data_IF_148566660489
#
_entry.id   IF_148566660489
#
_cell.length_a   1.000
_cell.length_b   1.000
_cell.length_c   1.000
_cell.angle_alpha   90.00
_cell.angle_beta   90.00
_cell.angle_gamma   90.00
#
_symmetry.space_group_name_H-M   'P 1'
#
loop_
_entity.id
_entity.type
_entity.pdbx_description
1 polymer ?
#
# COMPACT_ATOMS: atom_id res chain seq x y z
N UNK A 1 37.35 -12.99 11.18
CA UNK A 1 36.11 -13.58 10.40
C UNK A 1 35.98 -13.33 8.98
N UNK A 2 35.70 -14.42 8.44
CA UNK A 2 35.82 -14.48 6.56
C UNK A 2 34.47 -14.11 6.25
N UNK A 3 34.78 -13.45 5.03
CA UNK A 3 33.60 -12.41 4.33
C UNK A 3 31.68 -13.53 4.15
N UNK A 4 32.26 -14.44 4.38
CA UNK A 4 31.07 -15.63 4.72
C UNK A 4 30.60 -15.77 5.63
N UNK A 5 31.11 -16.28 7.03
CA UNK A 5 30.95 -15.84 8.16
C UNK A 5 30.14 -14.54 8.32
N UNK A 6 30.34 -13.20 7.81
CA UNK A 6 29.69 -11.84 7.71
C UNK A 6 28.51 -12.00 7.36
N UNK A 7 28.39 -12.59 6.23
CA UNK A 7 27.24 -12.81 5.26
C UNK A 7 25.86 -13.04 5.94
N UNK A 8 26.03 -14.50 6.74
CA UNK A 8 25.16 -15.30 7.41
C UNK A 8 24.82 -14.61 9.09
N UNK A 9 26.10 -14.02 9.44
CA UNK A 9 25.69 -14.11 11.16
C UNK A 9 24.90 -12.27 11.15
N UNK A 10 25.32 -11.29 10.56
CA UNK A 10 24.69 -10.26 10.59
C UNK A 10 22.94 -10.26 10.51
N UNK A 11 22.81 -10.76 9.76
CA UNK A 11 21.43 -10.94 9.43
C UNK A 11 20.81 -11.77 10.90
N UNK A 12 21.07 -12.63 10.88
CA UNK A 12 20.96 -13.50 11.89
C UNK A 12 21.02 -13.10 13.43
N UNK A 13 22.03 -12.31 13.49
CA UNK A 13 21.72 -11.31 14.97
C UNK A 13 20.80 -10.10 14.85
N UNK A 14 20.60 -9.64 13.60
CA UNK A 14 19.86 -8.36 13.66
C UNK A 14 18.04 -9.53 13.44
N UNK A 15 17.72 -10.61 13.43
CA UNK A 15 16.45 -11.69 13.71
C UNK A 15 16.49 -11.45 15.34
N UNK A 16 17.43 -12.48 15.70
CA UNK A 16 17.67 -12.83 17.26
C UNK A 16 17.31 -11.22 18.16
N UNK A 17 18.05 -9.73 17.87
CA UNK A 17 17.51 -8.93 18.44
C UNK A 17 16.21 -8.46 18.50
N UNK A 18 15.92 -8.74 16.96
CA UNK A 18 14.15 -8.50 17.03
C UNK A 18 13.35 -9.32 17.65
N UNK A 19 13.67 -10.59 17.48
CA UNK A 19 12.38 -11.58 18.49
C UNK A 19 12.98 -11.20 19.84
N UNK A 20 13.93 -10.79 20.21
CA UNK A 20 14.15 -10.73 21.77
C UNK A 20 13.28 -9.37 22.23
N UNK A 21 13.39 -7.97 21.38
CA UNK A 21 13.26 -7.26 21.46
C UNK A 21 11.09 -7.19 21.50
N UNK A 22 10.89 -8.25 20.67
CA UNK A 22 9.52 -8.50 20.70
C UNK A 22 8.95 -9.30 21.61
N UNK A 23 9.94 -10.63 22.11
CA UNK A 23 9.50 -10.98 23.44
C UNK A 23 9.34 -10.17 24.75
N UNK A 24 10.78 -9.03 24.51
CA UNK A 24 10.35 -8.28 25.78
C UNK A 24 9.19 -7.62 25.79
N UNK A 25 8.57 -6.57 24.58
CA UNK A 25 7.48 -5.93 24.30
C UNK A 25 6.40 -6.87 25.03
N UNK A 26 5.98 -7.92 24.47
CA UNK A 26 5.03 -8.47 24.75
C UNK A 26 5.16 -8.84 26.56
N UNK A 27 6.24 -9.45 27.34
CA UNK A 27 6.29 -9.36 28.76
C UNK A 27 5.45 -8.35 28.95
N UNK A 28 6.27 -7.13 28.88
CA UNK A 28 5.98 -5.92 29.77
C UNK A 28 4.70 -5.41 29.50
N UNK A 29 4.16 -5.81 27.88
CA UNK A 29 2.55 -5.22 27.87
C UNK A 29 1.64 -6.31 28.35
N UNK A 30 1.92 -7.68 28.78
CA UNK A 30 1.29 -8.50 29.44
C UNK A 30 1.29 -8.45 30.87
N UNK A 31 2.43 -8.13 31.30
CA UNK A 31 2.35 -7.66 32.75
C UNK A 31 2.11 -6.47 33.61
N UNK A 32 1.65 -5.13 32.07
CA UNK A 32 0.99 -3.61 32.46
C UNK A 32 2.10 -3.25 32.87
N UNK A 33 3.65 -3.17 32.67
CA UNK A 33 4.36 -2.46 33.07
C UNK A 33 3.91 -1.46 33.27
N UNK A 34 3.95 -0.52 34.38
CA UNK A 34 3.51 1.23 34.40
C UNK A 34 3.98 1.79 33.52
N UNK A 35 5.80 1.76 33.98
CA UNK A 35 6.12 3.05 32.79
C UNK A 35 6.06 2.86 31.49
N UNK A 36 5.80 1.36 30.71
CA UNK A 36 5.77 1.23 29.09
C UNK A 36 4.26 2.13 29.59
N UNK A 37 3.46 1.63 30.46
CA UNK A 37 1.92 1.95 29.92
C UNK A 37 1.47 3.44 30.07
N UNK A 38 2.45 4.19 31.13
CA UNK A 38 2.60 5.58 30.98
C UNK A 38 3.27 6.09 29.72
N UNK A 39 4.28 5.56 29.32
CA UNK A 39 5.27 6.28 27.98
C UNK A 39 3.82 5.97 26.47
N UNK A 40 3.32 5.04 26.64
CA UNK A 40 2.53 4.53 25.42
C UNK A 40 1.10 5.36 25.26
N UNK A 41 0.37 5.86 26.81
CA UNK A 41 -0.77 6.49 27.03
C UNK A 41 -0.51 8.19 26.83
N UNK A 42 1.07 8.88 27.22
CA UNK A 42 1.67 10.03 26.79
C UNK A 42 1.42 9.52 25.35
N UNK A 43 2.51 8.67 24.56
CA UNK A 43 2.82 9.30 23.77
C UNK A 43 1.54 9.14 22.11
N UNK A 44 0.55 8.24 22.94
CA UNK A 44 -0.71 8.22 22.57
C UNK A 44 -1.89 9.60 22.01
N UNK A 45 -1.67 10.05 23.41
CA UNK A 45 -2.39 11.11 23.96
C UNK A 45 -1.68 12.75 23.03
N UNK A 46 0.00 12.54 22.92
CA UNK A 46 0.06 13.39 22.18
C UNK A 46 0.77 13.67 20.80
N UNK A 47 0.87 12.55 19.76
CA UNK A 47 0.56 12.37 18.60
C UNK A 47 -0.68 12.90 18.15
N UNK A 48 -1.58 12.13 19.00
CA UNK A 48 -3.14 12.71 18.81
C UNK A 48 -3.60 13.88 18.52
N UNK A 49 -3.22 14.78 19.14
CA UNK A 49 -3.78 15.92 19.57
C UNK A 49 -2.58 16.92 18.30
N UNK A 50 -1.50 16.01 17.96
CA UNK A 50 -1.14 16.95 16.77
C UNK A 50 -1.71 17.05 15.61
N UNK A 51 -2.29 15.91 15.09
CA UNK A 51 -3.40 16.29 14.00
C UNK A 51 -4.75 16.57 14.16
N UNK A 52 -5.34 16.44 15.36
CA UNK A 52 -6.87 16.68 15.98
C UNK A 52 -7.05 18.10 15.31
N UNK A 53 -8.37 18.40 14.96
CA UNK A 53 -8.61 19.45 14.39
C UNK A 53 -7.86 20.19 12.90
N UNK A 54 -7.07 19.26 12.53
CA UNK A 54 -6.73 19.80 11.23
C UNK A 54 -6.71 18.63 9.82
N UNK A 55 -8.23 19.19 9.30
CA UNK A 55 -8.29 18.75 7.92
C UNK A 55 -7.54 18.08 7.22
N UNK A 56 -6.71 18.28 6.62
CA UNK A 56 -5.56 18.27 5.43
C UNK A 56 -4.96 17.25 5.88
N UNK A 57 -4.40 17.31 7.12
CA UNK A 57 -3.57 16.23 7.66
C UNK A 57 -3.78 15.14 8.03
N UNK A 58 -5.52 15.22 8.61
CA UNK A 58 -6.36 13.73 8.85
C UNK A 58 -6.38 13.21 7.32
N UNK A 59 -6.89 13.96 6.81
CA UNK A 59 -6.58 13.18 5.11
C UNK A 59 -5.71 12.41 4.97
N UNK A 60 -4.16 13.40 5.06
CA UNK A 60 -2.92 12.99 4.72
C UNK A 60 -2.93 11.60 5.15
N UNK A 61 -3.09 11.51 6.51
CA UNK A 61 -2.68 10.11 8.13
C UNK A 61 -3.70 9.04 7.77
N UNK A 62 -4.58 9.66 7.10
CA UNK A 62 -6.17 8.39 6.75
C UNK A 62 -5.60 7.85 5.39
N UNK A 63 -4.76 8.42 3.93
CA UNK A 63 -4.50 7.88 3.10
C UNK A 63 -3.19 7.41 2.78
N UNK A 64 -2.33 7.94 4.34
CA UNK A 64 -1.01 7.13 4.04
C UNK A 64 -1.26 5.48 5.38
N UNK A 65 -2.18 5.70 6.38
CA UNK A 65 -2.97 4.15 6.56
C UNK A 65 -3.67 3.37 6.09
N UNK A 66 -3.97 3.75 4.62
CA UNK A 66 -4.94 2.80 3.89
C UNK A 66 -4.09 2.03 3.14
N UNK A 67 -2.81 2.79 2.53
CA UNK A 67 -1.72 1.86 2.01
C UNK A 67 -0.95 0.38 3.01
N UNK A 68 -1.39 0.41 4.20
CA UNK A 68 -1.13 -0.51 5.66
C UNK A 68 -2.49 -1.21 5.50
N UNK A 69 -3.36 -0.77 4.97
CA UNK A 69 -4.98 -2.11 4.90
C UNK A 69 -4.76 -3.49 4.49
N UNK A 70 -5.31 -4.34 4.82
CA UNK A 70 -4.53 -5.69 4.44
C UNK A 70 -5.41 -5.98 3.21
N UNK A 71 -6.74 -5.05 2.40
CA UNK A 71 -6.80 -5.17 1.26
C UNK A 71 -5.93 -4.61 0.58
N UNK A 72 -5.15 -3.55 0.40
CA UNK A 72 -4.23 -3.25 -0.08
C UNK A 72 -2.68 -4.12 0.12
N UNK A 73 -2.19 -4.55 0.91
CA UNK A 73 -1.24 -5.25 0.66
C UNK A 73 -1.72 -7.11 0.54
N UNK A 74 -2.73 -7.49 0.53
CA UNK A 74 -2.76 -8.38 -0.07
C UNK A 74 -3.21 -8.40 -1.29
N UNK A 75 -3.61 -7.47 -2.56
CA UNK A 75 -3.71 -6.66 -4.06
C UNK A 75 -2.42 -7.43 -3.96
N UNK A 76 -1.12 -6.37 -3.66
CA UNK A 76 0.31 -5.69 -3.78
C UNK A 76 1.15 -7.36 -4.46
N UNK A 77 0.71 -7.95 -2.88
CA UNK A 77 1.29 -9.50 -2.69
C UNK A 77 0.91 -10.20 -3.98
N UNK A 78 -0.50 -10.39 -4.03
CA UNK A 78 -1.19 -11.11 -4.71
C UNK A 78 -1.03 -11.08 -6.37
N UNK A 79 -0.64 -9.68 -6.74
CA UNK A 79 -0.20 -8.93 -8.01
C UNK A 79 1.16 -9.14 -8.72
N UNK A 80 2.23 -9.11 -7.29
CA UNK A 80 3.86 -9.55 -7.46
C UNK A 80 3.70 -10.89 -7.52
N UNK A 81 2.66 -11.77 -7.35
CA UNK A 81 2.96 -13.33 -7.38
C UNK A 81 2.39 -13.79 -7.92
N UNK A 82 1.46 -13.00 -9.00
CA UNK A 82 1.25 -13.86 -10.15
C UNK A 82 2.13 -13.02 -11.89
N UNK A 83 2.81 -11.69 -11.24
CA UNK A 83 3.37 -11.22 -12.61
C UNK A 83 5.13 -12.26 -12.21
N UNK A 84 5.06 -12.95 -10.76
CA UNK A 84 6.63 -13.67 -10.70
C UNK A 84 6.52 -15.02 -11.40
N UNK A 85 4.89 -15.38 -11.10
CA UNK A 85 4.40 -17.21 -11.51
C UNK A 85 4.24 -16.88 -13.15
N UNK A 86 3.89 -15.82 -14.24
CA UNK A 86 3.84 -15.46 -15.47
C UNK A 86 5.48 -15.21 -16.08
N UNK A 87 6.45 -15.03 -15.33
CA UNK A 87 7.81 -15.42 -15.40
C UNK A 87 8.17 -16.21 -15.58
N UNK A 88 7.56 -17.32 -14.76
CA UNK A 88 7.88 -19.00 -14.32
C UNK A 88 9.31 -18.50 -13.18
N UNK A 89 8.78 -17.57 -11.91
CA UNK A 89 10.23 -17.26 -10.96
C UNK A 89 9.04 -17.62 -9.87
N UNK A 90 8.64 -19.35 -9.55
CA UNK A 90 7.49 -19.93 -9.28
C UNK A 90 8.15 -19.56 -7.06
N UNK A 91 9.31 -19.91 -7.19
CA UNK A 91 10.15 -20.01 -5.92
C UNK A 91 10.01 -18.57 -5.00
N UNK A 92 9.98 -17.31 -5.73
CA UNK A 92 9.78 -15.87 -5.73
C UNK A 92 8.10 -15.86 -5.32
N UNK A 93 7.26 -16.08 -6.38
CA UNK A 93 5.63 -15.89 -5.77
C UNK A 93 5.68 -17.00 -4.16
N UNK A 94 5.65 -18.27 -4.08
CA UNK A 94 5.49 -18.54 -3.19
C UNK A 94 6.24 -17.95 -1.69
N UNK A 95 7.17 -17.66 -1.74
CA UNK A 95 8.05 -16.92 -0.94
C UNK A 95 6.71 -15.81 -0.48
N UNK A 96 6.50 -14.92 -1.55
CA UNK A 96 5.15 -13.78 -1.12
C UNK A 96 4.36 -14.20 -0.71
N UNK A 97 3.52 -15.04 -1.09
CA UNK A 97 2.38 -15.55 -0.89
C UNK A 97 2.66 -16.17 0.54
N UNK A 98 3.58 -17.10 0.86
CA UNK A 98 4.01 -18.03 2.19
C UNK A 98 4.22 -16.77 3.70
N UNK A 99 4.45 -15.78 3.02
CA UNK A 99 5.75 -14.71 3.85
C UNK A 99 4.48 -13.82 3.94
N UNK A 100 3.01 -13.36 3.16
CA UNK A 100 2.07 -12.77 3.53
C UNK A 100 1.15 -13.17 4.35
N UNK A 101 0.83 -14.78 3.99
CA UNK A 101 -0.27 -15.44 4.74
C UNK A 101 0.16 -15.29 6.26
N UNK A 102 1.61 -15.37 6.77
CA UNK A 102 1.96 -15.65 8.22
C UNK A 102 1.06 -13.92 8.63
N UNK A 103 1.20 -13.40 8.09
CA UNK A 103 0.13 -11.87 8.87
C UNK A 103 -1.10 -12.51 9.11
N UNK A 104 -1.67 -13.10 8.36
CA UNK A 104 -3.40 -13.37 8.62
C UNK A 104 -3.64 -14.53 9.96
N UNK A 105 -2.52 -15.17 10.46
CA UNK A 105 -2.10 -15.79 11.28
C UNK A 105 -1.68 -15.29 12.43
N UNK A 106 -0.38 -14.35 12.49
CA UNK A 106 0.54 -13.94 13.35
C UNK A 106 -0.59 -12.73 14.39
N UNK A 107 -0.80 -12.27 13.59
CA UNK A 107 -1.96 -10.71 13.87
C UNK A 107 -3.22 -11.50 15.11
N UNK A 108 -4.06 -11.87 14.42
CA UNK A 108 -5.19 -12.55 15.18
C UNK A 108 -5.09 -13.63 16.35
N UNK A 109 -3.87 -14.36 16.10
CA UNK A 109 -3.54 -15.35 17.62
C UNK A 109 -2.67 -14.07 18.30
N UNK A 110 -2.05 -13.48 18.22
CA UNK A 110 -1.07 -12.58 19.21
C UNK A 110 -2.22 -11.45 19.70
N UNK A 111 -3.27 -11.24 19.12
CA UNK A 111 -4.22 -10.28 19.15
C UNK A 111 -5.18 -11.07 20.47
N UNK A 112 -5.48 -11.96 20.19
CA UNK A 112 -6.42 -13.13 21.11
C UNK A 112 -5.29 -13.37 22.41
N UNK A 113 -4.18 -13.99 21.82
CA UNK A 113 -3.32 -14.21 23.70
C UNK A 113 -3.25 -13.38 24.25
N UNK A 114 -2.80 -11.61 23.84
CA UNK A 114 -2.27 -10.64 24.48
C UNK A 114 -3.71 -9.72 25.13
N UNK A 115 -4.94 -9.50 24.53
CA UNK A 115 -5.96 -9.23 24.78
C UNK A 115 -5.94 -7.37 25.18
N UNK A 116 -5.24 -6.47 24.67
CA UNK A 116 -4.76 -5.59 25.11
C UNK A 116 -5.88 -4.50 24.79
N UNK A 117 -6.46 -3.86 25.56
CA UNK A 117 -7.72 -2.54 24.55
C UNK A 117 -6.56 -1.55 24.16
N UNK A 118 -6.94 -0.76 23.14
CA UNK A 118 -6.69 -0.15 22.46
C UNK A 118 -6.94 1.59 23.35
N UNK A 119 -6.48 2.54 22.96
CA UNK A 119 -6.08 3.64 23.55
C UNK A 119 -7.37 4.69 23.19
N UNK A 120 -7.72 5.38 24.76
CA UNK A 120 -9.02 6.11 25.16
C UNK A 120 -7.92 7.31 24.79
N UNK A 121 -8.40 7.97 23.29
CA UNK A 121 -7.56 9.72 23.35
C UNK A 121 -8.92 10.95 23.21
N UNK A 122 -8.31 12.02 23.31
CA UNK A 122 -9.44 13.35 23.93
C UNK A 122 -10.42 13.06 22.45
N UNK A 123 -9.75 12.99 21.42
CA UNK A 123 -10.25 13.52 20.26
C UNK A 123 -9.73 11.97 18.82
N UNK A 124 -11.16 11.14 19.04
CA UNK A 124 -10.59 10.01 18.47
C UNK A 124 -10.91 10.07 16.92
N UNK A 125 -9.50 10.39 15.91
CA UNK A 125 -10.23 10.46 14.69
C UNK A 125 -10.44 9.16 13.52
N UNK A 126 -10.09 7.93 14.44
CA UNK A 126 -10.63 6.64 13.77
C UNK A 126 -10.88 5.55 15.00
N UNK A 127 -11.77 4.63 14.72
CA UNK A 127 -11.82 3.63 15.44
C UNK A 127 -11.52 2.11 15.01
N UNK A 128 -10.61 1.63 16.05
CA UNK A 128 -10.00 0.07 15.57
C UNK A 128 -11.14 -1.33 16.24
N UNK A 129 -11.19 -1.98 15.13
CA UNK A 129 -12.08 -3.29 15.76
C UNK A 129 -11.08 -4.24 16.73
N UNK A 130 -11.62 -4.95 17.45
CA UNK A 130 -10.33 -6.26 17.89
C UNK A 130 -9.40 -5.29 19.13
N UNK A 131 -8.79 -5.78 19.71
CA UNK A 131 -7.38 -5.65 20.51
C UNK A 131 -6.59 -4.71 19.52
N UNK A 132 -5.55 -4.17 20.82
CA UNK A 132 -4.64 -3.36 20.18
C UNK A 132 -2.79 -4.13 19.72
N UNK A 133 -2.78 -4.85 20.26
CA UNK A 133 -1.26 -5.13 20.44
C UNK A 133 -1.17 -6.72 19.77
N UNK A 134 -0.54 -7.20 18.76
CA UNK A 134 0.44 -6.16 17.77
C UNK A 134 -0.29 -5.17 16.98
N UNK A 135 0.00 -4.13 16.32
CA UNK A 135 -0.76 -3.13 15.22
C UNK A 135 -0.58 -4.42 13.77
N UNK A 136 -1.70 -4.50 13.52
CA UNK A 136 -1.99 -5.56 12.35
C UNK A 136 -1.57 -4.33 10.56
N UNK A 137 -1.50 -3.09 10.50
CA UNK A 137 -1.44 -2.04 10.03
C UNK A 137 0.06 -2.20 10.03
N UNK A 138 0.81 -2.12 11.15
CA UNK A 138 2.53 -2.04 11.24
C UNK A 138 2.97 -3.78 11.12
N UNK A 139 2.30 -3.91 11.66
CA UNK A 139 3.04 -5.67 11.31
C UNK A 139 2.82 -5.98 9.76
N UNK A 140 1.70 -5.97 9.16
CA UNK A 140 1.42 -5.99 7.36
C UNK A 140 2.13 -4.97 6.71
N UNK A 141 2.52 -4.03 7.03
CA UNK A 141 3.15 -3.22 6.42
C UNK A 141 4.86 -3.56 6.54
N UNK A 142 5.58 -3.61 7.42
CA UNK A 142 7.05 -4.25 7.49
C UNK A 142 6.95 -5.63 6.72
N UNK A 143 6.21 -6.85 6.96
CA UNK A 143 6.07 -7.86 6.18
C UNK A 143 5.68 -7.83 4.55
N UNK A 144 5.03 -7.13 4.20
CA UNK A 144 4.62 -7.03 3.33
C UNK A 144 5.43 -6.60 2.05
N UNK A 145 5.44 -4.92 2.18
CA UNK A 145 6.61 -4.43 1.93
C UNK A 145 7.71 -4.35 1.83
N UNK A 146 8.76 -5.71 2.80
CA UNK A 146 9.90 -6.05 3.10
C UNK A 146 10.10 -7.05 2.34
N UNK A 147 9.14 -8.25 2.29
CA UNK A 147 8.67 -8.95 1.23
C UNK A 147 9.45 -8.95 -0.25
N UNK A 148 8.48 -7.70 -0.32
CA UNK A 148 8.53 -7.00 -1.76
C UNK A 148 9.75 -6.60 -2.44
N UNK A 149 10.50 -5.68 -1.07
CA UNK A 149 11.78 -5.28 -1.27
C UNK A 149 12.64 -6.49 -1.37
N UNK A 150 12.52 -7.41 -0.76
CA UNK A 150 13.52 -8.39 -0.86
C UNK A 150 13.75 -9.09 -2.00
N UNK A 151 12.52 -9.31 -3.06
CA UNK A 151 12.07 -10.27 -3.92
C UNK A 151 12.85 -9.02 -5.03
N UNK A 152 12.04 -7.69 -4.95
CA UNK A 152 12.77 -6.65 -6.35
C UNK A 152 13.92 -6.01 -5.73
N UNK A 153 14.73 -5.70 -5.00
CA UNK A 153 16.25 -5.53 -5.14
C UNK A 153 16.83 -5.48 -5.63
N UNK A 154 17.26 -7.23 -6.67
CA UNK A 154 18.33 -7.00 -7.70
C UNK A 154 17.93 -6.37 -8.47
N UNK A 155 16.61 -5.87 -8.88
CA UNK A 155 16.12 -5.05 -10.41
C UNK A 155 16.49 -3.87 -10.22
N UNK A 156 17.25 -3.68 -8.98
CA UNK A 156 17.37 -2.02 -8.73
C UNK A 156 19.02 -1.48 -8.64
N UNK A 157 19.52 -0.52 -9.72
CA UNK A 157 21.18 0.02 -9.12
C UNK A 157 21.14 1.24 -9.30
N UNK A 158 22.21 1.46 -8.28
CA UNK A 158 23.04 2.83 -8.28
C UNK A 158 22.04 3.49 -7.48
N UNK A 159 21.74 4.83 -7.99
CA UNK A 159 21.19 5.64 -7.12
C UNK A 159 19.55 5.42 -7.03
N UNK A 160 18.96 4.19 -7.79
CA UNK A 160 17.64 3.89 -7.79
C UNK A 160 17.45 2.99 -6.70
N UNK A 161 18.09 2.10 -6.45
CA UNK A 161 18.72 1.31 -5.17
C UNK A 161 18.33 1.92 -3.83
N UNK A 162 18.94 3.16 -3.78
CA UNK A 162 19.38 4.17 -2.87
C UNK A 162 17.39 4.69 -2.48
N UNK A 163 17.34 4.89 -3.57
CA UNK A 163 15.79 5.73 -3.46
C UNK A 163 14.52 4.53 -3.45
N UNK A 164 14.51 3.37 -3.87
CA UNK A 164 13.82 2.44 -3.82
C UNK A 164 13.69 1.88 -2.21
N UNK A 165 14.80 1.66 -1.35
CA UNK A 165 15.24 1.21 -0.04
C UNK A 165 14.58 2.61 0.72
N UNK A 166 15.17 3.18 0.49
CA UNK A 166 14.34 5.04 0.91
C UNK A 166 13.05 4.87 1.24
N UNK A 167 11.99 5.04 -0.05
CA UNK A 167 11.12 4.71 -0.21
C UNK A 167 10.09 3.82 0.36
N UNK A 168 10.38 2.66 0.83
CA UNK A 168 10.07 1.22 1.44
C UNK A 168 10.24 1.50 2.61
N UNK A 169 11.42 2.31 3.53
CA UNK A 169 11.62 2.37 4.38
C UNK A 169 10.74 3.40 5.61
N UNK A 170 10.25 4.31 4.23
CA UNK A 170 9.65 5.47 5.08
C UNK A 170 7.94 5.21 4.85
N UNK A 171 7.66 4.72 3.77
CA UNK A 171 6.54 3.90 3.84
C UNK A 171 6.20 2.90 5.35
N UNK A 172 7.03 2.22 5.27
CA UNK A 172 6.58 1.46 6.65
C UNK A 172 6.25 2.07 8.14
N UNK A 173 7.22 3.05 7.69
CA UNK A 173 7.46 4.30 8.97
C UNK A 173 6.32 5.18 9.16
N UNK A 174 6.05 5.35 8.02
CA UNK A 174 4.53 6.28 8.07
C UNK A 174 3.46 5.44 8.39
N UNK A 175 3.11 4.43 7.58
CA UNK A 175 2.31 3.83 7.95
C UNK A 175 2.08 3.71 9.71
N UNK A 176 3.46 2.76 10.16
CA UNK A 176 3.22 2.83 11.62
C UNK A 176 3.14 4.00 12.58
N UNK A 177 3.69 4.76 12.11
CA UNK A 177 3.41 6.14 12.72
C UNK A 177 1.90 6.94 12.56
N UNK A 178 1.18 6.38 11.36
CA UNK A 178 -0.07 6.83 10.82
C UNK A 178 -1.08 6.15 12.38
N UNK A 179 -0.67 4.96 12.88
CA UNK A 179 -1.68 4.30 13.58
C UNK A 179 -1.65 5.06 15.20
N UNK A 180 -0.67 5.88 15.51
CA UNK A 180 -0.19 6.74 16.27
C UNK A 180 -1.02 7.98 16.53
N UNK A 181 -1.46 8.44 15.18
CA UNK A 181 -1.82 9.87 14.79
C UNK A 181 -3.13 9.33 15.06
N UNK A 182 -3.49 8.42 14.60
CA UNK A 182 -4.89 8.11 14.52
C UNK A 182 -5.85 8.08 16.14
N UNK A 183 -4.67 8.02 16.58
CA UNK A 183 -5.21 7.38 18.04
C UNK A 183 -6.07 5.88 18.76
N UNK A 184 -5.66 4.92 17.91
CA UNK A 184 -5.61 3.35 17.63
C UNK A 184 -4.58 2.79 17.94
N UNK A 185 -3.54 2.59 17.96
CA UNK A 185 -2.85 1.83 18.93
C UNK A 185 -1.79 2.93 19.75
N UNK A 186 -0.68 2.05 20.68
CA UNK A 186 0.05 2.37 21.48
C UNK A 186 1.48 2.43 20.74
N UNK A 187 2.14 3.21 21.26
CA UNK A 187 3.81 2.95 20.45
C UNK A 187 4.29 1.48 20.61
N UNK A 188 4.16 0.85 21.78
CA UNK A 188 4.61 -0.22 21.86
C UNK A 188 4.38 -1.37 20.76
N UNK A 189 2.56 -1.40 20.47
CA UNK A 189 1.82 -1.77 19.38
C UNK A 189 2.58 -1.52 18.33
N UNK A 190 3.19 -0.64 18.10
CA UNK A 190 3.32 -0.32 16.75
C UNK A 190 5.12 -1.24 16.52
N UNK A 191 6.11 -0.87 17.85
CA UNK A 191 7.48 -1.48 17.51
C UNK A 191 7.62 -2.88 17.78
N UNK A 192 6.74 -3.31 18.81
CA UNK A 192 6.17 -4.99 18.62
C UNK A 192 6.10 -5.45 17.40
N UNK A 193 4.93 -4.82 16.29
CA UNK A 193 4.26 -5.31 15.17
C UNK A 193 5.72 -5.43 14.23
N UNK A 194 6.53 -4.33 14.28
CA UNK A 194 8.09 -4.35 13.47
C UNK A 194 9.10 -5.20 13.54
N UNK A 195 8.88 -5.11 15.27
CA UNK A 195 10.01 -6.39 15.79
C UNK A 195 9.40 -7.62 15.25
N UNK A 196 8.47 -8.12 15.19
CA UNK A 196 7.83 -9.25 14.98
C UNK A 196 7.85 -9.26 13.13
N UNK A 197 7.46 -8.42 12.89
CA UNK A 197 7.57 -8.38 11.31
C UNK A 197 8.76 -8.63 10.92
N UNK A 198 9.78 -7.94 11.46
CA UNK A 198 11.89 -8.38 11.20
C UNK A 198 11.61 -9.56 11.49
N UNK A 199 11.29 -10.18 12.64
CA UNK A 199 12.17 -11.98 12.78
C UNK A 199 11.01 -12.74 11.76
N UNK A 200 9.61 -12.62 11.78
CA UNK A 200 8.72 -13.28 10.56
C UNK A 200 9.84 -13.21 8.87
N UNK A 201 10.06 -11.91 9.36
CA UNK A 201 10.43 -11.74 7.25
C UNK A 201 11.93 -12.31 7.44
N UNK A 202 12.45 -12.36 8.31
CA UNK A 202 14.16 -12.89 8.23
C UNK A 202 14.03 -14.45 8.37
N UNK A 203 13.05 -14.72 8.97
CA UNK A 203 13.11 -16.95 9.23
C UNK A 203 12.49 -17.16 7.73
N UNK A 204 11.21 -16.70 7.51
CA UNK A 204 11.06 -16.54 5.95
C UNK A 204 12.14 -16.83 5.02
N UNK A 205 12.81 -15.64 5.15
CA UNK A 205 14.58 -15.51 4.08
C UNK A 205 15.40 -16.45 4.03
N UNK A 206 15.43 -17.03 5.77
CA UNK A 206 16.88 -18.21 5.53
C UNK A 206 15.78 -19.28 5.14
N UNK A 207 14.21 -19.30 5.78
CA UNK A 207 14.31 -20.70 5.34
C UNK A 207 14.40 -20.95 2.98
N UNK A 208 13.86 -19.66 2.72
CA UNK A 208 14.06 -19.25 1.24
C UNK A 208 15.92 -20.03 0.79
N UNK A 209 16.80 -19.16 1.25
CA UNK A 209 17.71 -19.35 1.20
C UNK A 209 18.29 -20.64 1.57
N UNK A 210 18.38 -21.19 2.92
CA UNK A 210 18.46 -22.94 2.72
C UNK A 210 17.64 -23.75 1.74
N UNK A 211 16.68 -23.76 1.42
CA UNK A 211 16.02 -23.91 -0.02
C UNK A 211 16.81 -24.26 -1.39
N UNK A 212 17.59 -22.38 -1.55
CA UNK A 212 18.30 -22.20 -2.41
C UNK A 212 19.62 -23.19 -2.87
N UNK A 213 20.44 -23.05 -1.10
CA UNK A 213 21.20 -23.89 -1.22
C UNK A 213 21.41 -25.13 -1.35
N UNK A 214 20.17 -25.94 -1.03
CA UNK A 214 19.92 -27.38 -1.01
C UNK A 214 19.66 -27.60 -2.29
N UNK A 215 19.40 -26.69 -3.37
CA UNK A 215 19.33 -26.56 -5.19
C UNK A 215 20.58 -26.27 -5.35
N UNK A 216 21.60 -26.22 -4.90
CA UNK A 216 22.91 -26.18 -5.20
C UNK A 216 23.25 -24.54 -5.69
N UNK A 217 22.63 -23.24 -5.35
CA UNK A 217 22.32 -21.82 -5.51
C UNK A 217 23.67 -21.60 -4.36
N UNK A 218 24.70 -20.33 -4.69
CA UNK A 218 25.69 -19.81 -4.07
C UNK A 218 24.66 -19.20 -3.18
N UNK A 219 25.19 -18.75 -1.69
CA UNK A 219 24.88 -18.23 -0.74
C UNK A 219 24.73 -17.00 -0.77
N UNK A 220 23.64 -16.25 -0.98
CA UNK A 220 23.45 -14.33 -0.37
C UNK A 220 23.29 -13.70 0.47
N UNK A 221 23.48 -12.73 0.53
CA UNK A 221 22.91 -12.07 1.82
C UNK A 221 21.61 -11.32 1.02
N UNK A 222 20.18 -11.18 1.42
CA UNK A 222 18.53 -11.29 0.72
C UNK A 222 19.29 -9.79 0.99
N UNK A 223 19.38 -9.03 2.26
CA UNK A 223 19.19 -7.60 2.35
C UNK A 223 20.36 -6.49 1.28
N UNK A 224 21.22 -7.15 0.86
CA UNK A 224 22.02 -6.41 0.33
C UNK A 224 22.28 -7.39 -1.22
N UNK A 225 21.88 -8.56 -1.52
CA UNK A 225 21.92 -8.72 -2.90
C UNK A 225 19.87 -9.05 -3.23
N UNK A 226 19.29 -9.34 -2.19
CA UNK A 226 17.85 -10.12 -2.45
C UNK A 226 18.00 -11.32 -2.88
N UNK A 227 16.93 -12.07 -2.69
CA UNK A 227 16.72 -13.47 -2.63
C UNK A 227 16.72 -14.33 -3.71
N UNK A 228 16.91 -13.56 -5.16
CA UNK A 228 17.67 -14.42 -6.29
C UNK A 228 18.22 -13.46 -7.20
N UNK A 229 19.01 -13.03 -6.86
CA UNK A 229 19.92 -12.11 -7.58
C UNK A 229 20.11 -13.07 -9.06
N UNK A 230 19.91 -14.03 -9.72
CA UNK A 230 19.77 -14.72 -10.60
C UNK A 230 18.86 -14.23 -11.50
N UNK A 231 17.53 -13.53 -10.82
CA UNK A 231 16.56 -13.27 -11.82
C UNK A 231 16.46 -11.87 -11.99
N UNK A 232 17.50 -11.40 -11.93
CA UNK A 232 17.60 -10.02 -11.99
C UNK A 232 17.30 -9.56 -13.62
N UNK A 233 17.94 -10.44 -14.42
CA UNK A 233 17.37 -10.11 -15.81
C UNK A 233 15.61 -10.32 -16.48
N UNK A 234 15.17 -10.89 -15.34
CA UNK A 234 13.65 -11.15 -15.32
C UNK A 234 12.86 -10.07 -14.69
N UNK A 235 13.37 -9.88 -13.76
CA UNK A 235 13.32 -8.29 -12.66
C UNK A 235 12.74 -7.55 -13.50
N UNK A 236 13.86 -7.18 -14.34
CA UNK A 236 14.14 -5.69 -15.08
C UNK A 236 13.24 -5.61 -16.41
N UNK A 237 12.32 -4.36 -16.59
CA UNK A 237 11.96 -3.72 -17.60
C UNK A 237 12.72 -4.05 -18.71
N UNK A 238 12.26 -4.47 -20.29
CA UNK A 238 13.33 -4.68 -21.62
C UNK A 238 13.77 -3.03 -21.70
N UNK A 239 15.18 -3.32 -22.13
CA UNK A 239 15.57 -1.97 -22.44
C UNK A 239 15.10 -1.68 -23.82
N UNK A 240 14.78 -0.31 -24.17
CA UNK A 240 14.15 0.60 -25.16
C UNK A 240 15.37 0.23 -26.11
N UNK A 241 14.92 -0.37 -27.29
CA UNK A 241 15.91 -0.04 -28.59
C UNK A 241 16.50 1.15 -28.64
N UNK A 242 17.62 1.05 -28.55
CA UNK A 242 18.45 2.47 -28.94
C UNK A 242 18.16 2.93 -30.50
N UNK A 243 17.06 3.68 -30.53
CA UNK A 243 16.91 4.03 -31.91
C UNK A 243 16.47 5.86 -31.75
N UNK A 244 17.58 6.68 -32.17
CA UNK A 244 17.30 8.39 -31.73
C UNK A 244 16.83 8.92 -30.94
N UNK A 245 17.27 9.04 -30.12
CA UNK A 245 16.92 10.28 -29.10
C UNK A 245 16.84 11.65 -29.31
N UNK A 246 16.96 12.38 -30.80
CA UNK A 246 16.41 13.87 -30.92
C UNK A 246 15.08 14.09 -31.37
N UNK A 247 14.70 12.61 -32.05
CA UNK A 247 13.73 13.33 -32.99
C UNK A 247 12.36 12.66 -31.65
N UNK A 248 12.79 12.07 -30.52
CA UNK A 248 11.69 11.88 -29.48
C UNK A 248 11.02 12.98 -28.49
N UNK A 249 11.89 13.69 -28.43
CA UNK A 249 11.85 14.57 -27.50
C UNK A 249 10.42 15.58 -28.32
N UNK A 250 10.91 15.85 -29.14
CA UNK A 250 9.93 16.57 -30.20
C UNK A 250 8.68 15.81 -30.36
N UNK A 251 8.61 15.07 -30.65
CA UNK A 251 7.66 13.81 -30.68
C UNK A 251 6.93 13.93 -29.33
N UNK A 252 7.41 13.56 -28.57
CA UNK A 252 6.55 13.41 -27.28
C UNK A 252 6.00 14.70 -26.64
N UNK A 253 6.34 15.97 -27.24
CA UNK A 253 6.11 17.23 -26.53
C UNK A 253 4.83 17.16 -27.46
N UNK A 254 4.87 16.88 -28.56
CA UNK A 254 3.31 17.18 -29.28
C UNK A 254 2.11 16.10 -28.93
N UNK A 255 2.56 15.27 -28.76
CA UNK A 255 2.16 13.95 -27.52
C UNK A 255 1.09 14.75 -26.86
N UNK A 256 2.22 15.35 -25.68
CA UNK A 256 1.90 15.82 -24.29
C UNK A 256 0.61 17.25 -24.31
N UNK A 257 1.41 17.76 -25.43
CA UNK A 257 0.16 18.92 -25.84
C UNK A 257 -0.75 18.76 -26.25
N UNK A 258 -1.18 17.77 -27.32
CA UNK A 258 -2.52 16.82 -27.57
C UNK A 258 -3.23 16.69 -26.63
N UNK A 259 -2.16 15.62 -25.54
CA UNK A 259 -3.40 15.29 -24.28
C UNK A 259 -3.78 16.27 -23.42
N UNK A 260 -2.73 17.55 -22.92
CA UNK A 260 -3.53 18.51 -21.91
C UNK A 260 -4.46 19.45 -23.35
N UNK A 261 -4.19 19.45 -24.27
CA UNK A 261 -5.46 19.97 -25.26
C UNK A 261 -7.09 19.34 -25.08
N UNK A 262 -6.55 17.99 -25.14
CA UNK A 262 -7.91 16.85 -25.27
C UNK A 262 -8.70 17.28 -23.72
N UNK A 263 -7.45 17.03 -22.82
CA UNK A 263 -8.15 17.04 -20.91
C UNK A 263 -9.14 19.08 -21.19
N UNK A 264 -8.05 19.99 -21.54
CA UNK A 264 -9.03 20.73 -21.65
C UNK A 264 -10.53 21.14 -22.12
N UNK A 265 -10.01 20.11 -23.39
CA UNK A 265 -11.67 20.54 -24.02
C UNK A 265 -12.77 19.73 -23.22
N UNK A 266 -12.29 18.71 -22.68
CA UNK A 266 -13.36 17.39 -22.02
C UNK A 266 -13.84 18.26 -20.80
N UNK A 267 -12.58 18.50 -19.95
CA UNK A 267 -13.61 20.02 -18.66
C UNK A 267 -14.51 21.13 -18.97
N UNK A 268 -13.61 21.39 -20.35
CA UNK A 268 -14.34 22.51 -20.90
C UNK A 268 -15.95 22.15 -20.96
N UNK A 269 -16.15 21.14 -22.07
CA UNK A 269 -17.38 20.56 -22.74
C UNK A 269 -18.25 20.00 -21.10
N UNK A 270 -17.71 19.19 -20.18
CA UNK A 270 -18.39 18.76 -19.36
C UNK A 270 -18.62 20.12 -18.08
N UNK A 271 -18.05 21.01 -18.11
CA UNK A 271 -18.42 21.99 -17.44
C UNK A 271 -19.56 23.39 -17.94
N UNK A 272 -19.63 23.38 -19.42
CA UNK A 272 -20.47 23.82 -20.23
C UNK A 272 -21.83 23.19 -20.12
N UNK A 273 -21.88 21.59 -20.25
CA UNK A 273 -23.12 20.88 -20.45
C UNK A 273 -23.44 20.99 -18.98
N UNK A 274 -22.87 20.98 -17.82
CA UNK A 274 -23.16 21.20 -16.35
C UNK A 274 -23.57 22.63 -15.98
N UNK A 275 -23.13 23.44 -16.68
CA UNK A 275 -23.66 24.93 -16.71
C UNK A 275 -24.92 25.01 -17.28
N UNK A 276 -25.03 24.33 -18.54
CA UNK A 276 -26.13 24.22 -19.06
C UNK A 276 -27.52 23.87 -18.81
N UNK A 277 -26.81 22.40 -17.86
CA UNK A 277 -28.11 21.94 -16.99
C UNK A 277 -28.71 22.24 -16.06
N UNK A 278 -27.72 23.15 -15.06
CA UNK A 278 -27.75 24.06 -14.23
C UNK A 278 -28.86 25.19 -14.48
N UNK A 279 -28.96 25.62 -15.69
CA UNK A 279 -29.74 27.00 -16.33
C UNK A 279 -31.00 26.28 -16.42
N UNK A 280 -31.32 25.79 -17.39
CA UNK A 280 -32.39 24.26 -18.00
C UNK A 280 -33.05 24.03 -16.49
N UNK A 281 -32.72 23.88 -15.67
CA UNK A 281 -33.09 23.57 -14.28
C UNK A 281 -34.43 24.52 -13.67
N UNK A 282 -35.95 24.08 -14.44
CA UNK A 282 -36.81 25.17 -13.89
C UNK A 282 -37.00 25.81 -12.44
N UNK A 283 -37.43 26.53 -12.22
CA UNK A 283 -37.80 27.26 -10.96
C UNK A 283 -37.98 26.34 -9.44
N UNK A 284 -38.08 25.25 -9.55
CA UNK A 284 -37.99 24.36 -8.19
C UNK A 284 -36.61 23.53 -8.18
N UNK A 285 -36.33 23.69 -8.67
CA UNK A 285 -34.40 23.23 -8.88
C UNK A 285 -34.45 21.82 -9.74
N UNK A 286 -35.27 20.97 -9.42
CA UNK A 286 -34.72 19.38 -10.42
C UNK A 286 -35.35 19.46 -11.75
N UNK A 287 -34.64 18.15 -12.19
CA UNK A 287 -34.99 17.59 -13.52
C UNK A 287 -36.42 17.09 -13.68
N UNK A 288 -36.85 16.80 -14.84
CA UNK A 288 -37.61 15.66 -15.07
C UNK A 288 -37.17 14.82 -14.48
N UNK A 289 -37.41 13.90 -13.30
CA UNK A 289 -37.40 12.60 -13.41
C UNK A 289 -36.03 12.39 -11.63
N UNK A 290 -35.56 13.75 -11.96
CA UNK A 290 -34.65 13.45 -10.39
C UNK A 290 -35.84 13.23 -8.87
N UNK A 291 -37.03 13.07 -8.74
CA UNK A 291 -37.55 12.84 -7.66
C UNK A 291 -37.82 11.48 -7.84
N UNK A 292 -38.38 11.00 -9.38
CA UNK A 292 -39.28 9.85 -9.64
C UNK A 292 -38.62 8.94 -9.95
N UNK A 293 -37.24 8.57 -10.26
CA UNK A 293 -36.66 7.94 -10.64
C UNK A 293 -35.99 7.08 -9.52
N UNK A 294 -35.38 7.97 -8.02
CA UNK A 294 -34.65 8.12 -7.31
C UNK A 294 -36.15 6.39 -6.00
N UNK A 295 -37.15 7.66 -6.44
CA UNK A 295 -38.72 6.87 -5.59
C UNK A 295 -38.16 5.52 -6.30
N UNK A 296 -38.56 5.33 -7.32
CA UNK A 296 -39.29 4.30 -7.89
C UNK A 296 -37.87 3.13 -7.55
N UNK A 297 -37.02 3.51 -7.13
CA UNK A 297 -35.55 2.39 -6.96
C UNK A 297 -36.09 2.50 -5.75
N UNK A 298 -36.49 3.30 -4.80
CA UNK A 298 -36.70 2.88 -3.65
C UNK A 298 -37.89 2.05 -3.06
N UNK A 299 -38.26 2.15 -3.78
CA UNK A 299 -39.80 1.14 -3.38
C UNK A 299 -39.87 -0.06 -4.26
N UNK A 300 -39.14 -0.10 -4.81
CA UNK A 300 -38.52 -1.16 -5.08
C UNK A 300 -37.16 -2.29 -4.84
N UNK A 301 -36.81 -1.69 -3.54
CA UNK A 301 -35.53 -2.45 -3.21
C UNK A 301 -35.78 -3.74 -2.48
N UNK A 302 -34.85 -4.94 -2.94
CA UNK A 302 -35.27 -6.09 -3.03
C UNK A 302 -33.68 -6.45 -1.82
N UNK A 303 -33.02 -7.54 -1.02
CA UNK A 303 -31.80 -7.63 -0.40
C UNK A 303 -30.91 -8.08 -1.52
N UNK A 304 -31.64 -8.59 -2.72
CA UNK A 304 -30.47 -9.14 -3.99
C UNK A 304 -30.01 -7.40 -4.81
N UNK A 305 -30.84 -6.66 -5.05
CA UNK A 305 -30.93 -5.75 -5.35
C UNK A 305 -30.14 -4.78 -4.93
N UNK A 306 -30.89 -4.81 -3.35
CA UNK A 306 -29.17 -3.97 -2.46
C UNK A 306 -27.77 -4.64 -2.34
N UNK A 307 -27.86 -5.81 -2.50
CA UNK A 307 -26.75 -6.16 -2.32
C UNK A 307 -25.63 -6.23 -3.92
N UNK A 308 -25.94 -6.38 -4.76
CA UNK A 308 -25.84 -5.74 -6.21
C UNK A 308 -25.54 -4.74 -6.65
N UNK A 309 -26.41 -3.76 -5.85
CA UNK A 309 -26.26 -2.18 -5.99
C UNK A 309 -25.06 -2.24 -4.81
N UNK A 310 -24.58 -2.68 -4.01
CA UNK A 310 -23.55 -2.28 -3.18
C UNK A 310 -22.43 -2.81 -3.73
N UNK A 311 -22.45 -4.56 -4.81
CA UNK A 311 -21.13 -4.19 -5.38
C UNK A 311 -20.90 -3.85 -6.46
N UNK A 312 -21.80 -3.10 -7.54
CA UNK A 312 -21.68 -2.03 -8.42
C UNK A 312 -21.07 -0.40 -7.62
N UNK A 313 -21.72 -0.44 -6.59
CA UNK A 313 -21.32 1.01 -6.19
C UNK A 313 -19.75 0.82 -5.93
N UNK A 314 -19.28 -0.45 -5.10
CA UNK A 314 -18.19 -0.37 -4.78
C UNK A 314 -17.21 -0.57 -5.89
N UNK A 315 -17.21 -1.27 -6.92
CA UNK A 315 -16.33 -1.29 -7.96
C UNK A 315 -16.42 0.38 -9.02
N UNK A 316 -17.46 1.08 -8.53
CA UNK A 316 -17.11 2.16 -8.80
C UNK A 316 -16.22 3.46 -7.90
N UNK A 317 -16.26 2.88 -6.63
CA UNK A 317 -15.27 3.90 -5.60
C UNK A 317 -14.06 4.04 -6.58
N UNK A 318 -13.77 5.08 -6.03
CA UNK A 318 -12.26 5.69 -6.17
C UNK A 318 -10.98 4.72 -5.93
N UNK A 319 -10.82 4.09 -5.06
CA UNK A 319 -10.10 3.58 -4.37
C UNK A 319 -10.06 2.01 -5.21
N UNK A 320 -11.25 1.42 -5.41
CA UNK A 320 -11.10 0.20 -6.19
C UNK A 320 -10.52 0.51 -7.50
N UNK A 321 -11.18 1.71 -8.19
CA UNK A 321 -10.30 2.07 -9.32
C UNK A 321 -9.03 1.86 -9.61
N UNK A 322 -8.44 2.65 -8.23
CA UNK A 322 -7.41 3.48 -8.09
C UNK A 322 -6.39 1.74 -8.45
N UNK A 323 -6.83 0.83 -7.13
CA UNK A 323 -6.61 -0.47 -7.15
C UNK A 323 -6.43 -1.30 -8.57
N UNK A 324 -7.57 -1.62 -9.35
CA UNK A 324 -7.22 -1.97 -10.15
C UNK A 324 -6.36 -1.67 -11.79
N UNK A 325 -6.37 0.24 -11.47
CA UNK A 325 -5.42 0.66 -12.51
C UNK A 325 -4.46 0.26 -12.06
N UNK A 326 -3.50 0.30 -10.69
CA UNK A 326 -2.15 0.12 -10.35
C UNK A 326 -1.88 -1.69 -10.71
N UNK A 327 -2.86 -2.26 -10.32
CA UNK A 327 -2.74 -3.84 -10.57
C UNK A 327 -2.71 -3.61 -12.59
N UNK A 328 -3.10 -3.13 -13.11
CA UNK A 328 -3.32 -2.88 -14.66
C UNK A 328 -2.05 -2.78 -15.07
N UNK A 329 -1.68 -1.98 -14.33
CA UNK A 329 0.03 -1.01 -14.79
C UNK A 329 1.16 -1.79 -14.61
N UNK A 330 1.10 -2.91 -13.39
CA UNK A 330 2.01 -3.65 -13.03
C UNK A 330 1.92 -4.93 -13.71
N UNK A 331 0.29 -5.82 -14.18
CA UNK A 331 0.74 -6.47 -15.09
C UNK A 331 1.11 -6.12 -16.63
N UNK A 332 0.53 -5.09 -17.30
CA UNK A 332 1.23 -4.49 -18.59
C UNK A 332 2.73 -4.96 -18.10
N UNK A 333 3.19 -4.15 -16.73
CA UNK A 333 4.69 -4.11 -17.39
C UNK A 333 5.57 -5.48 -16.92
N UNK A 334 4.64 -6.10 -16.16
CA UNK A 334 5.03 -7.83 -16.24
C UNK A 334 5.29 -8.31 -17.67
N UNK A 335 4.22 -8.35 -18.35
CA UNK A 335 4.09 -8.86 -19.61
C UNK A 335 4.47 -8.42 -20.42
N UNK A 336 4.79 -6.90 -20.63
CA UNK A 336 4.55 -6.40 -21.96
C UNK A 336 6.43 -6.43 -21.61
N UNK A 337 6.99 -5.74 -20.52
CA UNK A 337 8.36 -5.25 -20.10
C UNK A 337 8.92 -3.51 -20.36
N UNK A 338 7.61 -3.30 -21.11
CA UNK A 338 7.49 -1.88 -21.60
C UNK A 338 6.79 -1.18 -20.53
N UNK A 339 7.85 0.24 -20.37
CA UNK A 339 6.87 1.44 -19.62
C UNK A 339 5.91 2.31 -20.30
N UNK A 340 5.26 2.02 -21.52
CA UNK A 340 5.15 2.57 -22.75
C UNK A 340 3.56 2.78 -21.74
N UNK A 341 2.89 1.56 -21.92
CA UNK A 341 1.85 0.83 -21.84
C UNK A 341 1.50 2.13 -20.28
N UNK A 342 2.40 1.55 -19.55
CA UNK A 342 2.10 2.00 -18.16
C UNK A 342 1.92 3.53 -17.90
N UNK A 343 3.09 4.07 -18.77
CA UNK A 343 2.66 5.27 -18.49
C UNK A 343 1.37 5.78 -19.03
N UNK A 344 0.95 5.68 -20.45
CA UNK A 344 -0.24 5.86 -20.80
C UNK A 344 -1.20 5.77 -19.82
N UNK A 345 -1.65 4.20 -19.00
CA UNK A 345 -2.79 3.89 -18.06
C UNK A 345 -2.55 4.76 -17.47
N UNK A 346 -1.46 5.02 -16.69
CA UNK A 346 -1.20 6.14 -14.90
C UNK A 346 -1.36 7.53 -15.49
N UNK A 347 -1.52 8.18 -16.94
CA UNK A 347 -1.90 9.19 -17.60
C UNK A 347 -3.34 9.24 -17.44
N UNK A 348 -3.68 8.35 -17.96
CA UNK A 348 -5.21 8.19 -18.29
C UNK A 348 -6.10 8.29 -16.90
N UNK A 349 -5.49 7.54 -15.98
CA UNK A 349 -6.02 7.93 -14.73
C UNK A 349 -6.02 9.07 -13.89
N UNK A 350 -4.69 9.43 -14.30
CA UNK A 350 -4.28 11.01 -13.36
C UNK A 350 -5.20 11.80 -13.81
N UNK A 351 -4.75 11.78 -15.56
CA UNK A 351 -6.03 12.90 -16.20
C UNK A 351 -7.89 12.84 -15.60
N UNK A 352 -8.04 11.90 -15.31
CA UNK A 352 -9.71 11.30 -15.03
C UNK A 352 -9.96 12.31 -13.54
N UNK A 353 -8.95 11.76 -12.52
CA UNK A 353 -8.81 11.82 -11.31
C UNK A 353 -8.81 13.84 -11.24
N UNK A 354 -7.70 14.08 -12.01
CA UNK A 354 -8.13 15.65 -11.74
C UNK A 354 -8.86 16.19 -12.37
N UNK A 355 -9.76 15.82 -13.54
CA UNK A 355 -10.72 16.41 -14.38
C UNK A 355 -12.37 16.39 -13.44
N UNK A 356 -12.33 15.04 -12.65
CA UNK A 356 -13.09 14.79 -11.32
C UNK A 356 -13.13 16.09 -10.09
N UNK A 357 -11.51 16.19 -9.86
CA UNK A 357 -11.42 16.89 -8.92
C UNK A 357 -11.70 18.42 -9.50
N UNK A 358 -11.29 18.50 -10.38
CA UNK A 358 -11.37 20.16 -11.16
C UNK A 358 -12.90 20.72 -10.97
N UNK A 359 -13.73 19.42 -11.79
CA UNK A 359 -15.39 19.81 -11.89
C UNK A 359 -16.23 19.98 -10.33
N UNK A 360 -15.33 18.85 -9.94
CA UNK A 360 -16.08 19.38 -8.13
C UNK A 360 -15.34 20.42 -7.35
N UNK A 361 -14.41 20.85 -7.64
CA UNK A 361 -13.83 22.19 -7.36
C UNK A 361 -14.74 23.72 -7.84
N UNK A 362 -14.71 23.70 -8.95
CA UNK A 362 -15.94 24.20 -9.73
C UNK A 362 -17.07 24.49 -8.94
N UNK A 363 -17.92 23.48 -8.52
CA UNK A 363 -18.91 23.61 -8.34
C UNK A 363 -19.56 23.88 -6.92
N UNK A 364 -18.34 23.82 -5.93
CA UNK A 364 -18.25 24.08 -4.59
C UNK A 364 -17.90 25.17 -4.44
N UNK A 365 -17.88 26.58 -5.54
CA UNK A 365 -18.12 27.93 -5.42
C UNK A 365 -18.65 28.33 -6.29
#
# INVERSE_FOLDING_TARGET
MSAAARRTLAPLAVVTAAAFVFALLLVLVRLQWAPLESADHGAAAQLNSLVAGHAVAIGIVKAVTWLGSSGVLWALIGMAAVVLAIRRRWRLAIYLLVTGAGVLTLDPVLKALVGRLRPVVAHPIAYGKGDSFPSGHALGSIVCYGALFLVFLPATRGIWRRVFTAVIVTLIAAIGISRLLLGVHYLSDVLGAWALGITWLGLTAFAFELSRQAAGAPVTDPVTEGLEPEARADLQPAEPETTMQHDRARKYGRIAAGVVVCWVLIVGVLTGIGKLIMITRNGNGNLLGDHTIPHWFAAHRTSALNHWSLIGSGLGATQDILIVGVVSCVVFLAVTRRWRPVVFLAVVMFGELAAFLTIAGIRNR
#
